data_IF_755546779340
#
_entry.id   IF_755546779340
#
_cell.length_a   1.000
_cell.length_b   1.000
_cell.length_c   1.000
_cell.angle_alpha   90.00
_cell.angle_beta   90.00
_cell.angle_gamma   90.00
#
_symmetry.space_group_name_H-M   'P 1'
#
loop_
_entity.id
_entity.type
_entity.pdbx_description
1 polymer ?
#
# COMPACT_ATOMS: atom_id res chain seq x y z
N UNK A 1 12.75 -17.77 -14.18
CA UNK A 1 12.56 -18.22 -13.32
C UNK A 1 10.73 -18.68 -13.18
N UNK A 2 10.35 -19.86 -12.97
CA UNK A 2 9.37 -20.12 -13.01
C UNK A 2 8.24 -19.67 -11.48
N UNK A 3 6.83 -19.13 -11.87
CA UNK A 3 6.02 -18.63 -11.48
C UNK A 3 5.99 -20.07 -10.19
N UNK A 4 6.12 -19.79 -8.78
CA UNK A 4 5.87 -21.10 -7.70
C UNK A 4 3.91 -20.22 -7.47
N UNK A 5 2.82 -21.29 -7.71
CA UNK A 5 1.73 -21.08 -7.06
C UNK A 5 1.76 -21.30 -5.52
N UNK A 6 1.15 -20.79 -4.32
CA UNK A 6 1.26 -20.85 -2.88
C UNK A 6 0.21 -21.64 -2.90
N UNK A 7 -0.34 -22.57 -2.70
CA UNK A 7 -1.70 -22.91 -2.42
C UNK A 7 -2.03 -22.77 -0.84
N UNK A 8 -3.41 -22.62 -0.42
CA UNK A 8 -3.85 -22.16 0.77
C UNK A 8 -3.37 -23.06 1.74
N UNK A 9 -2.88 -24.39 1.70
CA UNK A 9 -2.02 -25.16 2.78
C UNK A 9 -0.69 -24.83 2.80
N UNK A 10 0.00 -24.72 1.76
CA UNK A 10 1.63 -24.03 1.99
C UNK A 10 1.25 -22.89 2.73
N UNK A 11 0.40 -21.93 2.31
CA UNK A 11 0.38 -20.25 3.71
C UNK A 11 0.60 -20.53 4.66
N UNK A 12 -0.10 -21.69 5.32
CA UNK A 12 -0.03 -22.13 6.98
C UNK A 12 1.17 -22.31 7.44
N UNK A 13 2.29 -22.93 6.02
CA UNK A 13 3.56 -22.53 6.69
C UNK A 13 4.60 -21.39 7.02
N UNK A 14 3.84 -20.36 6.49
CA UNK A 14 4.23 -18.73 6.56
C UNK A 14 3.68 -17.82 7.52
N UNK A 15 2.39 -18.38 8.24
CA UNK A 15 1.81 -18.10 8.91
C UNK A 15 2.02 -18.42 10.62
N UNK A 16 2.00 -17.14 11.40
CA UNK A 16 2.34 -17.97 12.86
C UNK A 16 0.79 -17.65 13.82
N UNK A 17 0.82 -18.15 14.84
CA UNK A 17 0.13 -17.94 15.63
C UNK A 17 -1.30 -16.99 15.69
N UNK A 18 -0.91 -15.85 15.41
CA UNK A 18 -1.76 -14.57 15.44
C UNK A 18 -2.39 -14.29 14.13
N UNK A 19 -1.98 -15.75 13.05
CA UNK A 19 -2.62 -14.95 11.66
C UNK A 19 -2.05 -14.05 10.86
N UNK A 20 -0.36 -13.51 11.18
CA UNK A 20 0.26 -13.15 10.48
C UNK A 20 0.80 -14.04 9.13
N UNK A 21 1.02 -14.09 7.98
CA UNK A 21 1.11 -13.88 6.74
C UNK A 21 2.60 -13.41 6.86
N UNK A 22 3.96 -13.81 6.46
CA UNK A 22 5.18 -13.29 6.15
C UNK A 22 5.83 -14.75 4.91
N UNK A 23 5.67 -13.74 4.20
CA UNK A 23 6.30 -14.37 2.95
C UNK A 23 7.56 -13.15 1.85
N UNK A 24 8.17 -12.60 2.77
CA UNK A 24 9.21 -11.70 2.56
C UNK A 24 10.36 -11.83 1.51
N UNK A 25 10.91 -11.46 0.55
CA UNK A 25 12.05 -11.85 -0.08
C UNK A 25 11.84 -12.92 -1.27
N UNK A 26 10.46 -13.19 -1.49
CA UNK A 26 10.10 -14.18 -2.01
C UNK A 26 10.27 -14.34 -3.84
N UNK A 27 10.45 -15.26 -3.99
CA UNK A 27 10.70 -15.31 -5.45
C UNK A 27 9.22 -15.21 -6.22
N UNK A 28 8.87 -15.35 -7.65
CA UNK A 28 7.52 -14.69 -8.23
C UNK A 28 6.51 -15.34 -7.60
N UNK A 29 5.63 -15.23 -6.93
CA UNK A 29 4.52 -16.22 -6.57
C UNK A 29 2.79 -15.86 -7.06
N UNK A 30 2.16 -16.86 -6.76
CA UNK A 30 0.83 -16.97 -7.38
C UNK A 30 0.37 -16.86 -5.88
N UNK A 31 -0.33 -16.37 -5.37
CA UNK A 31 -1.37 -16.09 -3.95
C UNK A 31 -2.81 -16.82 -4.39
N UNK A 32 -3.40 -17.66 -3.28
CA UNK A 32 -4.74 -17.89 -3.80
C UNK A 32 -5.66 -16.57 -3.97
N UNK A 33 -6.60 -17.06 -4.48
CA UNK A 33 -7.82 -15.88 -4.75
C UNK A 33 -9.12 -16.71 -4.39
N UNK A 34 -9.93 -16.08 -3.78
CA UNK A 34 -9.88 -14.88 -2.84
C UNK A 34 -9.00 -15.35 -1.80
N UNK A 35 -8.01 -13.83 -1.13
CA UNK A 35 -7.25 -14.58 -0.19
C UNK A 35 -7.62 -13.65 1.18
N UNK A 36 -8.16 -14.10 2.18
CA UNK A 36 -8.04 -13.67 3.60
C UNK A 36 -6.76 -13.69 4.63
N UNK A 37 -6.24 -12.90 5.43
CA UNK A 37 -5.52 -12.85 6.64
C UNK A 37 -6.15 -12.21 8.12
N UNK A 38 -5.62 -13.34 8.80
CA UNK A 38 -6.46 -12.77 10.26
C UNK A 38 -5.50 -11.80 10.46
N UNK A 39 -4.07 -11.47 10.19
CA UNK A 39 -3.69 -10.60 10.87
C UNK A 39 -2.45 -9.73 9.62
N UNK A 40 -1.62 -9.72 10.06
CA UNK A 40 -0.67 -8.53 8.76
C UNK A 40 -0.11 -9.62 7.65
N UNK A 41 -0.26 -9.13 6.82
CA UNK A 41 0.89 -9.69 5.35
C UNK A 41 1.69 -8.75 4.72
N UNK A 42 2.57 -9.69 5.36
CA UNK A 42 4.28 -9.26 4.80
C UNK A 42 5.10 -9.61 3.92
N UNK A 43 4.97 -8.91 2.83
CA UNK A 43 5.30 -9.11 1.15
C UNK A 43 6.44 -8.54 0.85
N UNK A 44 7.08 -7.71 2.01
CA UNK A 44 8.71 -6.41 1.58
C UNK A 44 9.72 -7.68 0.88
N UNK A 45 10.21 -6.70 0.11
CA UNK A 45 11.07 -7.14 -1.08
C UNK A 45 11.03 -8.46 -1.62
N UNK A 46 9.66 -8.45 -1.89
CA UNK A 46 9.00 -9.99 -2.85
C UNK A 46 9.51 -9.59 -4.51
N UNK A 47 9.13 -10.21 -5.27
CA UNK A 47 9.05 -10.40 -6.57
C UNK A 47 7.46 -10.20 -7.17
N UNK A 48 6.93 -10.18 -6.31
CA UNK A 48 5.17 -10.26 -6.90
C UNK A 48 4.65 -9.50 -7.15
N UNK A 49 4.20 -9.69 -8.45
CA UNK A 49 3.61 -8.61 -9.24
C UNK A 49 2.19 -8.50 -9.79
N UNK A 50 1.16 -9.55 -8.47
CA UNK A 50 -0.13 -9.13 -8.59
C UNK A 50 -0.35 -9.33 -7.60
N UNK A 51 -1.18 -9.02 -6.67
CA UNK A 51 -2.33 -9.91 -5.65
C UNK A 51 -3.87 -10.53 -6.33
N UNK A 52 -4.37 -11.38 -5.08
CA UNK A 52 -5.62 -11.89 -5.24
C UNK A 52 -6.55 -10.85 -5.87
N UNK A 53 -7.68 -11.04 -6.40
CA UNK A 53 -8.52 -10.54 -7.03
C UNK A 53 -9.38 -9.43 -5.91
N UNK A 54 -9.40 -10.17 -5.31
CA UNK A 54 -10.19 -9.91 -3.60
C UNK A 54 -9.12 -10.48 -2.39
N UNK A 55 -8.49 -9.36 -1.86
CA UNK A 55 -7.88 -9.10 -0.72
C UNK A 55 -8.25 -8.56 0.55
N UNK A 56 -8.50 -9.49 1.61
CA UNK A 56 -8.86 -9.26 3.05
C UNK A 56 -7.79 -8.75 3.87
N UNK A 57 -7.07 -8.28 4.24
CA UNK A 57 -5.66 -7.74 5.57
C UNK A 57 -6.46 -7.16 6.57
N UNK A 58 -6.93 -8.37 8.06
CA UNK A 58 -7.56 -7.41 9.26
C UNK A 58 -6.20 -6.65 9.91
N UNK A 59 -4.87 -6.55 9.50
CA UNK A 59 -3.90 -6.13 9.87
C UNK A 59 -3.50 -5.10 8.94
N UNK A 60 -1.89 -5.23 8.87
CA UNK A 60 -1.26 -3.98 7.87
C UNK A 60 -0.59 -4.86 7.10
N UNK A 61 -0.90 -4.41 5.65
CA UNK A 61 -0.26 -4.75 4.70
C UNK A 61 0.95 -4.30 4.09
N UNK A 62 2.65 -4.99 4.03
CA UNK A 62 3.64 -4.67 3.70
C UNK A 62 4.20 -4.92 2.42
N UNK A 63 4.33 -3.89 1.03
CA UNK A 63 4.54 -4.33 -0.26
C UNK A 63 5.71 -3.31 -0.37
N UNK A 64 6.84 -3.07 0.87
CA UNK A 64 8.10 -2.67 0.30
C UNK A 64 9.04 -3.06 -0.27
N UNK A 65 9.32 -2.18 -1.32
CA UNK A 65 10.66 -3.11 -2.59
C UNK A 65 9.99 -4.11 -2.92
N UNK A 66 9.17 -4.11 -3.42
CA UNK A 66 7.93 -5.63 -3.93
C UNK A 66 7.93 -5.11 -5.85
N UNK A 67 7.77 -6.22 -6.48
CA UNK A 67 7.05 -5.69 -7.89
C UNK A 67 6.04 -5.19 -8.02
N UNK A 68 5.19 -5.10 -7.33
CA UNK A 68 3.93 -4.67 -7.55
C UNK A 68 3.92 -3.45 -8.38
N UNK A 69 2.41 -3.77 -9.62
CA UNK A 69 2.30 -2.59 -10.26
C UNK A 69 1.05 -2.11 -9.89
N UNK A 70 0.32 -2.84 -9.85
CA UNK A 70 -1.00 -2.64 -9.42
C UNK A 70 -1.64 -2.97 -7.69
N UNK A 71 -2.33 -2.61 -7.71
CA UNK A 71 -3.30 -2.90 -6.21
C UNK A 71 -4.76 -3.73 -6.90
N UNK A 72 -5.07 -4.78 -6.57
CA UNK A 72 -6.35 -5.49 -7.19
C UNK A 72 -7.39 -4.42 -6.64
N UNK A 73 -8.84 -4.56 -7.04
CA UNK A 73 -9.66 -3.43 -7.14
C UNK A 73 -10.43 -3.99 -5.57
N UNK A 74 -10.31 -4.89 -5.47
CA UNK A 74 -11.20 -5.32 -4.24
C UNK A 74 -10.16 -5.62 -2.54
N UNK A 75 -9.73 -4.20 -2.25
CA UNK A 75 -8.47 -4.25 -1.45
C UNK A 75 -8.98 -3.73 0.14
N UNK A 76 -8.87 -4.88 0.85
CA UNK A 76 -9.52 -4.20 2.32
C UNK A 76 -8.15 -4.55 3.70
N UNK A 77 -8.00 -3.40 4.15
CA UNK A 77 -6.70 -3.24 5.08
C UNK A 77 -7.22 -3.03 6.01
N UNK A 78 -7.25 -3.44 7.46
CA UNK A 78 -7.60 -3.01 8.49
C UNK A 78 -6.91 -1.99 9.26
N UNK A 79 -5.56 -2.02 8.88
CA UNK A 79 -3.95 -1.33 9.69
C UNK A 79 -3.90 -0.34 8.14
N UNK A 80 -2.54 -0.56 8.59
CA UNK A 80 -1.45 0.37 7.27
C UNK A 80 -1.15 -0.25 6.09
N UNK A 81 -1.17 0.57 5.02
CA UNK A 81 -0.40 -0.08 3.85
C UNK A 81 1.05 0.80 3.51
N UNK A 82 1.77 -0.14 3.05
CA UNK A 82 3.61 0.50 3.05
C UNK A 82 3.74 -0.02 1.91
N UNK A 83 3.85 0.68 0.55
CA UNK A 83 4.24 0.16 -0.78
C UNK A 83 5.52 1.61 -1.10
N UNK A 84 6.31 1.72 -0.24
CA UNK A 84 7.93 2.38 0.20
C UNK A 84 8.58 1.35 -1.18
N UNK A 85 9.33 2.17 -2.51
CA UNK A 85 10.30 1.86 -3.38
C UNK A 85 9.20 0.77 -3.79
N UNK A 86 8.25 0.18 -3.67
CA UNK A 86 7.87 -0.50 -4.55
C UNK A 86 7.39 0.11 -6.37
N UNK A 87 6.99 -1.22 -7.17
CA UNK A 87 6.91 -0.73 -8.50
C UNK A 87 5.85 0.03 -9.13
N UNK A 88 5.05 0.34 -8.12
CA UNK A 88 3.39 0.85 -8.29
C UNK A 88 3.39 1.96 -9.36
N UNK A 89 2.62 1.93 -10.29
CA UNK A 89 2.85 2.95 -11.10
C UNK A 89 1.49 3.13 -11.30
N UNK A 90 0.35 3.04 -10.45
CA UNK A 90 -1.08 3.92 -10.69
C UNK A 90 -1.39 3.40 -8.89
N UNK A 91 -2.70 4.55 -8.78
CA UNK A 91 -3.09 3.57 -7.59
C UNK A 91 -5.04 3.98 -8.06
N UNK A 92 -5.66 2.87 -7.53
CA UNK A 92 -7.37 2.94 -8.05
C UNK A 92 -7.83 4.62 -7.34
N UNK A 93 -8.20 4.58 -7.86
CA UNK A 93 -9.80 6.23 -7.35
C UNK A 93 -10.89 5.32 -5.92
N UNK A 94 -10.71 6.37 -5.13
CA UNK A 94 -11.04 5.93 -4.17
C UNK A 94 -10.24 4.83 -3.17
N UNK A 95 -9.35 4.85 -2.89
CA UNK A 95 -8.20 3.98 -2.31
C UNK A 95 -8.62 4.24 -0.59
N UNK A 96 -8.73 3.28 0.23
CA UNK A 96 -9.12 3.87 1.74
C UNK A 96 -8.01 2.96 2.34
N UNK A 97 -7.09 3.88 3.49
CA UNK A 97 -6.18 3.09 4.13
C UNK A 97 -6.68 3.16 5.40
N UNK A 98 -6.63 2.54 6.83
CA UNK A 98 -7.48 2.96 7.81
C UNK A 98 -6.06 3.48 8.60
N UNK A 99 -5.37 3.03 7.96
CA UNK A 99 -3.74 3.97 8.97
C UNK A 99 -3.33 4.81 7.87
N UNK A 100 -2.13 4.05 8.15
CA UNK A 100 -0.48 5.17 7.87
C UNK A 100 -0.89 4.38 6.31
N UNK A 101 -0.53 5.52 5.19
CA UNK A 101 0.06 5.33 3.68
C UNK A 101 1.20 5.44 3.64
N UNK A 102 2.33 4.67 3.11
CA UNK A 102 3.71 5.09 2.87
C UNK A 102 3.41 5.27 1.37
N UNK A 103 3.95 5.62 0.66
CA UNK A 103 4.71 5.76 -0.94
C UNK A 103 5.85 6.23 -1.10
N UNK A 104 6.96 7.04 -0.19
CA UNK A 104 8.03 7.00 -0.29
C UNK A 104 8.54 6.17 -1.46
N UNK A 105 9.32 6.84 -2.17
CA UNK A 105 10.49 6.30 -3.30
C UNK A 105 9.75 5.67 -4.36
N UNK A 106 8.41 5.54 -4.51
CA UNK A 106 7.34 5.20 -5.51
C UNK A 106 7.90 6.18 -6.81
N UNK A 107 7.64 5.37 -8.26
CA UNK A 107 7.46 6.27 -9.24
C UNK A 107 6.26 7.18 -9.48
N UNK A 108 5.23 7.24 -8.65
CA UNK A 108 3.86 7.94 -8.34
C UNK A 108 4.18 9.14 -9.11
N UNK A 109 3.81 9.76 -10.03
CA UNK A 109 3.22 10.81 -10.51
C UNK A 109 2.45 11.97 -9.99
N UNK A 110 0.94 11.05 -9.24
CA UNK A 110 0.04 11.74 -9.25
C UNK A 110 -0.71 10.72 -7.82
N UNK A 111 -1.77 10.99 -7.06
CA UNK A 111 -2.02 10.76 -5.91
C UNK A 111 -3.43 10.51 -6.80
N UNK A 112 -4.71 9.15 -6.46
CA UNK A 112 -5.64 9.63 -6.98
C UNK A 112 -6.74 9.98 -6.38
N UNK A 113 -7.95 10.93 -6.79
CA UNK A 113 -8.95 11.75 -6.16
C UNK A 113 -9.52 10.96 -5.17
N UNK A 114 -10.34 11.54 -4.38
CA UNK A 114 -10.45 10.62 -2.81
C UNK A 114 -9.96 9.94 -2.25
N UNK A 115 -8.60 9.68 -2.23
CA UNK A 115 -7.39 8.80 -1.57
C UNK A 115 -7.71 9.29 0.01
N UNK A 116 -8.36 7.94 0.27
CA UNK A 116 -8.56 8.44 1.81
C UNK A 116 -7.23 8.02 3.00
N UNK A 117 -6.68 8.08 4.12
CA UNK A 117 -5.90 7.99 4.66
C UNK A 117 -5.86 8.61 6.17
N UNK A 118 -6.26 7.22 6.72
CA UNK A 118 -6.38 7.20 8.60
C UNK A 118 -5.81 7.89 9.46
N UNK A 119 -4.66 7.63 8.69
CA UNK A 119 -3.43 7.85 10.08
C UNK A 119 -2.33 8.77 9.00
N UNK A 120 -0.97 9.07 8.89
CA UNK A 120 0.12 9.54 8.24
C UNK A 120 0.22 9.42 7.10
N UNK A 121 0.22 10.15 5.91
CA UNK A 121 0.98 10.17 4.46
C UNK A 121 2.35 10.21 3.96
N UNK A 122 2.99 9.40 3.93
CA UNK A 122 4.45 9.62 3.17
C UNK A 122 4.84 9.33 1.90
N UNK A 123 5.45 10.60 1.39
CA UNK A 123 5.26 11.16 0.13
C UNK A 123 7.07 11.19 -0.50
N UNK A 124 7.88 11.34 0.48
CA UNK A 124 8.91 11.19 0.54
C UNK A 124 10.00 10.82 -0.49
N UNK A 125 10.73 11.41 -1.51
CA UNK A 125 11.77 11.07 -2.49
C UNK A 125 10.35 10.77 -3.77
N UNK A 126 9.13 10.78 -3.61
CA UNK A 126 8.08 10.26 -5.05
C UNK A 126 8.31 11.67 -6.06
N UNK A 127 7.95 10.99 -7.16
CA UNK A 127 7.41 11.90 -8.47
C UNK A 127 6.49 12.71 -8.30
N UNK A 128 5.73 12.75 -7.27
CA UNK A 128 4.19 13.66 -6.58
C UNK A 128 4.68 14.73 -6.54
N UNK A 129 3.73 15.84 -7.41
CA UNK A 129 4.29 17.68 -7.39
C UNK A 129 2.40 18.25 -7.35
N UNK A 130 1.68 17.66 -7.09
CA UNK A 130 0.51 17.88 -6.29
C UNK A 130 -0.39 17.15 -5.53
N UNK A 131 -0.99 17.76 -4.81
CA UNK A 131 -2.35 16.72 -3.83
C UNK A 131 -3.60 16.82 -4.60
N UNK A 132 -4.35 15.87 -4.92
CA UNK A 132 -5.47 16.26 -5.40
C UNK A 132 -6.58 16.54 -4.68
N UNK A 133 -7.69 16.99 -5.43
CA UNK A 133 -8.62 17.33 -4.53
C UNK A 133 -9.39 16.24 -3.79
N UNK A 134 -10.48 16.59 -2.70
CA UNK A 134 -11.06 15.15 -1.71
C UNK A 134 -10.12 14.30 -1.47
N UNK A 135 -8.68 14.63 -1.12
CA UNK A 135 -7.94 14.03 -0.40
C UNK A 135 -8.22 14.26 0.74
N UNK A 136 -8.25 12.72 1.86
CA UNK A 136 -8.25 12.88 3.16
C UNK A 136 -7.38 12.46 4.00
N UNK A 137 -6.41 12.59 4.91
CA UNK A 137 -5.56 12.66 5.91
C UNK A 137 -5.84 12.86 7.14
N UNK A 138 -6.04 12.12 8.09
CA UNK A 138 -6.53 12.28 9.35
C UNK A 138 -4.82 12.79 9.90
N UNK A 139 -4.28 12.19 9.75
CA UNK A 139 -2.53 12.52 10.39
C UNK A 139 -1.75 13.09 9.89
N UNK A 140 -1.03 13.65 9.57
CA UNK A 140 0.24 14.59 8.69
C UNK A 140 0.93 14.36 7.41
N UNK A 141 0.95 14.79 6.97
CA UNK A 141 1.54 14.61 5.17
C UNK A 141 3.27 15.07 5.39
N UNK A 142 4.08 13.95 4.73
CA UNK A 142 5.28 14.01 4.88
C UNK A 142 5.91 13.73 3.43
N UNK A 143 6.50 15.42 3.12
CA UNK A 143 6.56 15.74 1.51
C UNK A 143 8.10 15.36 1.68
N UNK A 144 9.22 15.18 2.50
CA UNK A 144 10.19 15.06 2.81
C UNK A 144 11.44 15.85 1.35
N UNK A 145 11.05 16.91 1.22
CA UNK A 145 11.98 17.40 0.19
C UNK A 145 11.24 17.99 -0.99
N UNK A 146 9.42 17.39 -1.05
CA UNK A 146 8.66 17.64 -1.90
C UNK A 146 8.24 18.87 -2.12
N UNK A 147 8.04 19.65 -3.02
CA UNK A 147 7.60 21.19 -3.12
C UNK A 147 5.94 20.85 -3.57
N UNK A 148 4.95 20.99 -2.43
CA UNK A 148 3.89 21.12 -2.98
C UNK A 148 3.23 23.07 -3.29
N UNK A 149 2.60 23.26 -4.46
CA UNK A 149 2.32 25.07 -4.25
C UNK A 149 1.30 25.39 -3.99
N UNK A 150 0.41 24.70 -3.81
CA UNK A 150 -0.60 24.81 -2.61
C UNK A 150 -1.50 23.68 -2.70
N UNK A 151 -2.77 23.53 -1.62
CA UNK A 151 -3.28 22.95 -1.25
C UNK A 151 -4.91 22.67 -1.94
N UNK A 152 -5.38 22.18 -2.81
CA UNK A 152 -6.57 22.02 -3.58
C UNK A 152 -7.89 22.29 -2.49
N UNK A 153 -8.53 22.74 -3.00
CA UNK A 153 -9.73 23.06 -2.74
C UNK A 153 -10.79 21.32 -2.27
N UNK A 154 -11.39 21.24 -1.24
CA UNK A 154 -11.97 20.73 -0.56
C UNK A 154 -10.94 19.16 -0.12
N UNK A 155 -9.83 19.51 -0.08
CA UNK A 155 -8.49 18.70 0.88
C UNK A 155 -8.81 18.80 2.40
N UNK A 156 -8.67 17.66 3.04
CA UNK A 156 -8.99 17.80 4.33
C UNK A 156 -7.76 17.18 5.31
N UNK A 157 -7.56 18.04 5.53
CA UNK A 157 -5.69 17.47 6.30
C UNK A 157 -5.75 17.87 7.72
N UNK A 158 -6.32 17.11 8.49
CA UNK A 158 -6.54 17.62 10.15
C UNK A 158 -4.77 17.68 11.07
N UNK A 159 -3.84 16.77 10.60
CA UNK A 159 -2.22 16.97 10.91
C UNK A 159 -1.81 18.00 9.67
N UNK A 160 -0.74 18.16 9.92
CA UNK A 160 0.58 19.20 9.63
C UNK A 160 0.97 18.43 8.73
N UNK A 161 1.21 19.77 7.61
CA UNK A 161 2.16 19.39 6.30
C UNK A 161 3.72 19.51 6.54
N UNK A 162 4.42 18.38 6.99
CA UNK A 162 5.96 18.61 6.93
C UNK A 162 6.69 18.44 5.50
N UNK A 163 7.42 19.12 5.37
CA UNK A 163 8.72 19.80 4.09
C UNK A 163 9.60 18.88 4.04
#
# INVERSE_FOLDING_TARGET
MAKSVVIPQQLLNHTDSYGNVSLRRSAELVLPDPLVVAGNLNLENSQIRRLPSTLTVNGNLNLAYSNIEYLPAQLHIGGYLNLAHSKIIAISEGLQVNGDLSLMGTQLTKLPTRLYVGGDLYLANSMISELPPFLVVKGNIYLGGITIPHIPEHAQIDGIIFQ
#
